data_IF_802941756447
#
_entry.id   IF_802941756447
#
_cell.length_a   1.000
_cell.length_b   1.000
_cell.length_c   1.000
_cell.angle_alpha   90.00
_cell.angle_beta   90.00
_cell.angle_gamma   90.00
#
_symmetry.space_group_name_H-M   'P 1'
#
loop_
_entity.id
_entity.type
_entity.pdbx_description
1 polymer ?
#
# COMPACT_ATOMS: atom_id res chain seq x y z
N UNK A 1 -10.43 -4.01 28.75
CA UNK A 1 -10.25 -5.02 27.83
C UNK A 1 -9.20 -4.79 26.95
N UNK A 2 -8.49 -4.16 26.21
CA UNK A 2 -7.03 -4.05 25.29
C UNK A 2 -6.25 -4.11 26.88
N UNK A 3 -6.18 -3.10 27.41
CA UNK A 3 -4.80 -2.60 28.46
C UNK A 3 -4.52 -3.45 28.84
N UNK A 4 -5.58 -4.68 29.48
CA UNK A 4 -4.84 -5.69 30.11
C UNK A 4 -4.75 -7.13 29.64
N UNK A 5 -4.70 -6.81 28.30
CA UNK A 5 -4.63 -8.07 27.21
C UNK A 5 -3.12 -8.17 26.80
N UNK A 6 -2.77 -6.66 26.39
CA UNK A 6 -1.15 -6.36 26.37
C UNK A 6 -0.19 -6.03 27.40
N UNK A 7 -0.91 -5.83 28.76
CA UNK A 7 0.12 -6.07 30.04
C UNK A 7 0.46 -7.25 29.77
N UNK A 8 -0.40 -8.12 29.85
CA UNK A 8 -0.33 -9.82 29.88
C UNK A 8 0.44 -10.20 28.95
N UNK A 9 0.89 -10.11 27.87
CA UNK A 9 1.30 -10.52 26.76
C UNK A 9 2.87 -10.12 26.87
N UNK A 10 3.25 -8.20 27.18
CA UNK A 10 4.33 -8.10 27.66
C UNK A 10 4.37 -8.98 28.78
N UNK A 11 4.24 -8.93 29.98
CA UNK A 11 4.93 -10.22 30.97
C UNK A 11 5.09 -11.60 30.45
N UNK A 12 4.33 -11.95 29.57
CA UNK A 12 4.73 -13.34 28.88
C UNK A 12 5.79 -13.24 27.79
N UNK A 13 6.41 -11.97 27.80
CA UNK A 13 7.15 -12.30 26.78
C UNK A 13 7.19 -12.47 25.39
N UNK A 14 5.71 -11.96 24.68
CA UNK A 14 4.95 -12.57 23.48
C UNK A 14 5.47 -11.61 22.15
N UNK A 15 6.46 -11.90 21.87
CA UNK A 15 7.10 -10.76 20.80
C UNK A 15 6.17 -10.84 19.23
N UNK A 16 5.11 -11.96 19.11
CA UNK A 16 4.48 -12.19 17.98
C UNK A 16 3.12 -11.46 18.40
N UNK A 17 3.08 -10.41 19.75
CA UNK A 17 1.52 -9.45 20.57
C UNK A 17 1.80 -8.31 19.09
N UNK A 18 0.72 -8.09 18.23
CA UNK A 18 0.20 -7.26 17.74
C UNK A 18 -0.68 -6.20 18.15
N UNK A 19 -1.02 -5.12 19.52
CA UNK A 19 -1.83 -4.34 19.50
C UNK A 19 -2.67 -3.90 18.47
N UNK A 20 -2.31 -3.82 17.35
CA UNK A 20 -3.23 -3.11 16.05
C UNK A 20 -4.29 -4.23 15.99
N UNK A 21 -3.93 -5.12 15.47
CA UNK A 21 -4.53 -6.56 14.70
C UNK A 21 -5.44 -6.89 16.16
N UNK A 22 -4.75 -7.15 17.54
CA UNK A 22 -5.97 -7.51 18.92
C UNK A 22 -6.99 -6.63 18.47
N UNK A 23 -6.60 -5.20 18.80
CA UNK A 23 -7.75 -4.51 18.83
C UNK A 23 -8.95 -4.20 17.41
N UNK A 24 -8.30 -4.64 16.26
CA UNK A 24 -8.77 -4.77 14.83
C UNK A 24 -10.08 -5.69 15.04
N UNK A 25 -9.73 -7.06 15.77
CA UNK A 25 -10.28 -8.09 16.10
C UNK A 25 -11.03 -8.05 17.05
N UNK A 26 -10.85 -7.10 17.92
CA UNK A 26 -12.30 -6.87 18.99
C UNK A 26 -13.23 -5.99 18.27
N UNK A 27 -12.49 -5.02 17.80
CA UNK A 27 -13.66 -4.23 16.65
C UNK A 27 -14.27 -4.98 15.80
N UNK A 28 -14.74 -6.14 15.93
CA UNK A 28 -15.26 -6.91 14.51
C UNK A 28 -14.77 -7.39 13.40
N UNK A 29 -13.29 -7.04 13.00
CA UNK A 29 -12.27 -7.54 11.87
C UNK A 29 -12.85 -9.05 11.80
N UNK A 30 -13.21 -9.31 10.27
CA UNK A 30 -13.45 -10.50 9.88
C UNK A 30 -12.13 -11.37 9.82
N UNK A 31 -12.56 -12.71 10.26
CA UNK A 31 -11.05 -13.35 10.64
C UNK A 31 -10.21 -14.36 9.06
N UNK A 32 -10.94 -13.85 7.95
CA UNK A 32 -10.35 -13.64 6.99
C UNK A 32 -9.21 -13.02 6.33
N UNK A 33 -9.10 -11.96 7.38
CA UNK A 33 -8.35 -10.67 7.28
C UNK A 33 -6.71 -11.15 7.93
N UNK A 34 -5.35 -11.20 7.04
CA UNK A 34 -4.65 -11.20 7.69
C UNK A 34 -3.48 -10.20 7.76
N UNK A 35 -2.80 -9.70 8.66
CA UNK A 35 -2.11 -9.19 9.04
C UNK A 35 -0.89 -9.29 8.34
N UNK A 36 0.06 -9.36 7.78
CA UNK A 36 0.99 -9.36 7.05
C UNK A 36 2.49 -8.48 8.08
N UNK A 37 3.00 -9.20 9.06
CA UNK A 37 4.12 -8.63 9.97
C UNK A 37 4.92 -7.83 9.79
N UNK A 38 5.91 -7.03 10.22
CA UNK A 38 6.82 -5.84 9.66
C UNK A 38 8.12 -7.03 9.52
N UNK A 39 8.66 -6.78 8.42
CA UNK A 39 9.76 -7.62 7.50
C UNK A 39 9.30 -8.89 7.04
N UNK A 40 7.85 -9.28 7.51
CA UNK A 40 7.71 -11.05 7.31
C UNK A 40 7.65 -10.50 5.07
N UNK A 41 7.44 -11.23 4.82
CA UNK A 41 7.10 -11.73 3.17
C UNK A 41 5.72 -12.00 2.55
N UNK A 42 4.73 -11.74 1.79
CA UNK A 42 3.86 -12.24 1.37
C UNK A 42 3.44 -12.02 -0.05
N UNK A 43 3.42 -12.73 -0.87
CA UNK A 43 3.89 -12.79 -2.36
C UNK A 43 2.53 -13.42 -2.83
N UNK A 44 2.10 -12.53 -3.85
CA UNK A 44 1.68 -12.78 -5.36
C UNK A 44 1.80 -13.20 -6.51
N UNK A 45 2.00 -14.17 -7.63
CA UNK A 45 2.29 -14.24 -8.47
C UNK A 45 4.25 -13.88 -8.52
N UNK A 46 4.68 -14.07 -7.55
CA UNK A 46 5.98 -13.76 -7.69
C UNK A 46 6.34 -12.59 -7.94
N UNK A 47 5.51 -11.57 -6.76
CA UNK A 47 5.33 -10.19 -6.75
C UNK A 47 5.32 -10.00 -4.91
N UNK A 48 6.05 -9.22 -4.20
CA UNK A 48 6.40 -8.60 -3.06
C UNK A 48 5.66 -7.93 -2.65
N UNK A 49 4.71 -7.76 -1.41
CA UNK A 49 3.97 -7.33 -1.13
C UNK A 49 3.62 -7.20 0.47
N UNK A 50 4.39 -7.87 1.10
CA UNK A 50 4.61 -7.63 2.52
C UNK A 50 5.63 -6.44 2.33
N UNK A 51 6.74 -6.19 1.95
CA UNK A 51 6.61 -4.84 2.49
C UNK A 51 6.42 -3.34 1.92
N UNK A 52 6.24 -2.93 3.52
CA UNK A 52 5.19 -1.62 3.23
C UNK A 52 6.10 -0.50 2.60
N UNK A 53 7.34 -0.53 2.78
CA UNK A 53 8.21 0.53 1.78
C UNK A 53 9.07 1.55 2.53
N UNK A 54 9.07 1.49 4.09
CA UNK A 54 9.07 2.26 5.11
C UNK A 54 10.89 1.81 5.14
N UNK A 55 10.95 1.00 5.63
CA UNK A 55 12.29 0.59 5.51
C UNK A 55 13.46 -0.49 4.15
N UNK A 56 14.59 0.41 3.99
CA UNK A 56 14.97 -0.20 2.97
C UNK A 56 16.13 -1.31 3.38
N UNK A 57 17.18 -1.16 2.39
CA UNK A 57 18.66 -2.04 2.61
C UNK A 57 19.69 -1.36 3.85
N UNK A 58 19.69 -2.31 4.64
CA UNK A 58 20.40 -1.87 6.36
C UNK A 58 19.77 -0.87 6.95
N UNK A 59 18.10 -0.81 6.91
CA UNK A 59 17.91 0.08 7.71
C UNK A 59 17.60 1.06 6.94
N UNK A 60 18.06 1.38 6.32
CA UNK A 60 17.83 2.78 5.66
C UNK A 60 16.14 3.08 5.26
N UNK A 61 16.24 4.35 4.96
CA UNK A 61 14.92 5.01 4.31
C UNK A 61 14.32 4.24 3.19
N UNK A 62 13.56 3.45 3.10
CA UNK A 62 12.80 2.70 1.49
C UNK A 62 12.70 3.78 0.63
N UNK A 63 13.68 3.14 -0.96
CA UNK A 63 12.81 4.31 -1.85
C UNK A 63 12.52 3.53 -3.01
N UNK A 64 11.73 3.58 -4.05
CA UNK A 64 12.10 2.73 -4.90
C UNK A 64 13.04 2.38 -6.06
N UNK A 65 14.03 3.08 -6.01
CA UNK A 65 15.41 2.54 -6.57
C UNK A 65 16.21 1.81 -5.79
N UNK A 66 16.07 1.89 -4.36
CA UNK A 66 16.37 0.29 -3.37
C UNK A 66 15.55 -0.95 -4.28
N UNK A 67 14.53 -0.78 -4.00
CA UNK A 67 13.43 -1.88 -4.61
C UNK A 67 13.94 -2.26 -5.84
N UNK A 68 13.87 -1.77 -7.00
CA UNK A 68 14.05 -2.10 -7.90
C UNK A 68 15.03 -3.07 -8.73
N UNK A 69 16.23 -2.99 -7.46
CA UNK A 69 17.33 -3.77 -7.37
C UNK A 69 17.49 -5.17 -6.82
N UNK A 70 15.75 -5.65 -5.91
CA UNK A 70 15.56 -6.28 -5.48
C UNK A 70 15.60 -7.61 -6.65
N UNK A 71 15.77 -8.63 -6.13
CA UNK A 71 15.47 -9.82 -6.73
C UNK A 71 14.28 -10.22 -7.35
N UNK A 72 13.25 -10.27 -6.52
CA UNK A 72 11.83 -10.23 -6.75
C UNK A 72 11.61 -8.84 -7.51
N UNK A 73 9.85 -8.62 -7.96
CA UNK A 73 9.43 -7.38 -8.39
C UNK A 73 8.04 -7.25 -6.83
N UNK A 74 7.94 -6.08 -6.69
CA UNK A 74 7.77 -5.13 -5.49
C UNK A 74 6.47 -4.47 -5.76
N UNK A 75 5.54 -4.25 -4.66
CA UNK A 75 4.81 -3.59 -4.75
C UNK A 75 4.70 -2.75 -3.10
N UNK A 76 4.85 -1.31 -2.63
CA UNK A 76 4.81 -1.17 -1.99
C UNK A 76 3.96 -0.17 -1.84
N UNK A 77 3.40 1.16 -0.66
CA UNK A 77 2.85 1.89 -0.32
C UNK A 77 3.21 3.10 0.36
N UNK A 78 4.08 3.10 1.57
CA UNK A 78 4.89 4.31 2.48
C UNK A 78 5.07 5.45 1.56
N UNK A 79 5.70 5.42 0.87
CA UNK A 79 6.22 6.34 0.08
C UNK A 79 5.38 8.00 -0.56
N UNK A 80 3.85 7.24 -0.36
CA UNK A 80 2.84 7.86 -0.96
C UNK A 80 2.28 8.63 -2.72
N UNK A 81 4.07 8.78 -2.98
CA UNK A 81 4.30 9.06 -3.96
C UNK A 81 4.51 8.20 -5.68
N UNK A 82 2.79 8.10 -5.85
CA UNK A 82 3.36 7.03 -7.22
C UNK A 82 4.57 7.05 -7.89
N UNK A 83 5.06 5.83 -8.10
CA UNK A 83 5.65 5.93 -9.04
C UNK A 83 6.23 4.16 -9.67
N UNK A 84 6.81 4.22 -10.73
CA UNK A 84 7.34 2.71 -10.85
C UNK A 84 8.61 2.76 -11.73
N UNK A 85 9.49 2.15 -10.90
CA UNK A 85 10.78 1.47 -11.17
C UNK A 85 11.35 0.59 -11.64
N UNK A 86 11.54 -0.20 -12.92
CA UNK A 86 11.64 -1.35 -13.05
C UNK A 86 10.70 -2.13 -12.53
N UNK A 87 10.74 -3.30 -11.76
CA UNK A 87 9.94 -4.46 -10.59
C UNK A 87 9.30 -3.91 -9.76
N UNK A 88 9.99 -2.46 -9.21
CA UNK A 88 9.09 -1.57 -8.12
C UNK A 88 7.92 -0.66 -8.27
N UNK A 89 6.76 -1.01 -7.77
CA UNK A 89 5.97 -0.45 -7.50
C UNK A 89 5.43 -0.10 -6.46
N UNK A 90 4.78 1.80 -6.63
CA UNK A 90 4.97 2.65 -5.32
C UNK A 90 3.46 3.21 -5.32
N UNK A 91 2.47 2.69 -4.87
CA UNK A 91 1.32 2.49 -4.79
C UNK A 91 1.14 4.69 -4.20
N UNK A 92 -0.08 5.22 -4.25
CA UNK A 92 -0.12 6.57 -3.62
C UNK A 92 -0.84 6.66 -2.12
N UNK A 93 -1.92 7.67 -1.95
CA UNK A 93 -2.55 7.35 -0.91
C UNK A 93 -3.98 7.07 -1.12
N UNK A 94 -4.46 6.50 0.18
CA UNK A 94 -6.33 7.06 0.22
C UNK A 94 -6.68 7.61 1.32
N UNK A 95 -6.28 8.65 1.76
CA UNK A 95 -6.55 9.50 2.60
C UNK A 95 -6.53 10.90 1.89
N UNK A 96 -6.77 12.00 2.49
CA UNK A 96 -6.75 13.71 2.45
C UNK A 96 -5.00 13.32 2.29
N UNK A 97 -4.77 14.10 1.00
CA UNK A 97 -3.45 14.57 0.71
C UNK A 97 -2.61 15.41 1.47
N UNK A 98 -3.36 16.28 2.17
CA UNK A 98 -2.92 17.03 3.12
C UNK A 98 -2.79 16.28 4.44
N UNK A 99 -2.05 15.65 5.17
CA UNK A 99 -1.97 15.07 6.21
C UNK A 99 -1.17 15.98 7.67
N UNK A 100 -0.81 17.08 7.26
CA UNK A 100 -0.37 18.14 8.27
C UNK A 100 1.27 17.80 8.64
N UNK A 101 1.47 17.04 8.54
CA UNK A 101 2.79 16.71 8.67
C UNK A 101 3.96 17.14 7.14
N UNK A 102 3.13 16.68 6.02
CA UNK A 102 3.39 16.57 4.37
C UNK A 102 3.68 18.41 4.29
N UNK A 103 4.75 18.94 4.79
CA UNK A 103 5.14 20.68 4.90
C UNK A 103 5.86 20.99 2.79
N UNK A 104 5.50 21.91 2.30
CA UNK A 104 6.03 21.95 1.09
C UNK A 104 5.40 21.50 -0.09
N UNK A 105 6.07 21.79 -1.16
CA UNK A 105 5.84 20.93 -2.62
C UNK A 105 5.96 19.19 -2.16
N UNK A 106 4.31 18.83 -2.76
CA UNK A 106 4.80 17.09 -2.64
C UNK A 106 4.26 16.13 -3.46
N UNK A 107 4.71 15.50 -3.86
CA UNK A 107 4.54 13.99 -4.96
C UNK A 107 3.85 13.49 -4.76
N UNK A 108 2.82 13.71 -3.78
CA UNK A 108 1.79 12.63 -3.13
C UNK A 108 0.55 12.50 -4.13
N UNK A 109 -0.22 11.46 -3.86
CA UNK A 109 -1.10 11.62 -4.98
C UNK A 109 -2.04 10.63 -4.49
N UNK A 110 -3.36 10.37 -5.37
CA UNK A 110 -4.03 9.47 -5.01
C UNK A 110 -4.07 8.01 -6.23
N UNK A 111 -3.43 7.31 -6.04
CA UNK A 111 -2.86 5.90 -6.41
C UNK A 111 -3.34 4.51 -5.95
N UNK A 112 -3.78 3.68 -6.58
CA UNK A 112 -3.72 2.57 -6.69
C UNK A 112 -2.37 1.11 -7.40
N UNK A 113 -2.56 0.44 -7.05
CA UNK A 113 -1.27 -0.67 -7.67
C UNK A 113 -2.29 -1.80 -7.85
N UNK A 114 -3.04 -2.11 -9.04
CA UNK A 114 -3.23 -3.43 -9.73
C UNK A 114 -2.75 -4.24 -9.89
N UNK A 115 -3.06 -5.41 -9.27
CA UNK A 115 -1.82 -7.20 -10.05
C UNK A 115 -3.39 -7.79 -10.71
N UNK A 116 -3.05 -7.61 -11.96
CA UNK A 116 -3.71 -8.81 -13.08
C UNK A 116 -3.08 -10.24 -12.44
N UNK A 117 -4.04 -11.03 -12.98
CA UNK A 117 -3.90 -12.41 -12.86
C UNK A 117 -3.05 -12.98 -13.86
N UNK A 118 -2.99 -11.95 -14.40
CA UNK A 118 -1.36 -12.31 -15.69
C UNK A 118 0.05 -12.21 -14.91
N UNK A 119 -0.11 -11.49 -13.83
CA UNK A 119 0.96 -10.90 -13.34
C UNK A 119 1.73 -9.72 -13.25
N UNK A 120 1.22 -8.98 -14.57
CA UNK A 120 1.37 -7.42 -14.99
C UNK A 120 0.63 -6.36 -13.84
N UNK A 121 1.37 -5.32 -13.57
CA UNK A 121 0.30 -4.51 -12.62
C UNK A 121 0.48 -3.17 -13.44
N UNK A 122 -1.68 -2.81 -12.86
CA UNK A 122 -1.10 -1.33 -13.28
C UNK A 122 -1.25 -0.29 -12.49
N UNK A 123 -0.86 0.58 -13.04
CA UNK A 123 -1.19 2.08 -11.79
C UNK A 123 -1.97 2.93 -12.16
N UNK A 124 -3.31 2.82 -11.05
CA UNK A 124 -3.98 3.93 -11.42
C UNK A 124 -4.24 5.44 -11.15
N UNK A 125 -3.86 6.39 -11.19
CA UNK A 125 -3.84 7.55 -10.85
C UNK A 125 -5.38 8.09 -10.66
N UNK A 126 -5.71 8.54 -9.61
CA UNK A 126 -7.14 9.37 -9.53
C UNK A 126 -6.67 11.04 -8.72
N UNK A 127 -7.75 11.93 -9.91
CA UNK A 127 -7.63 12.72 -9.55
C UNK A 127 -9.02 13.25 -8.44
N UNK A 128 -8.70 14.59 -7.73
CA UNK A 128 -9.27 14.79 -6.75
C UNK A 128 -11.01 14.73 -6.96
N UNK A 129 -11.41 14.93 -8.06
CA UNK A 129 -12.89 14.50 -8.34
C UNK A 129 -13.36 13.19 -8.67
N UNK A 130 -12.51 12.31 -8.44
CA UNK A 130 -12.56 10.89 -8.47
C UNK A 130 -12.58 10.36 -9.97
N UNK A 131 -12.27 10.71 -10.90
CA UNK A 131 -11.72 10.55 -12.36
C UNK A 131 -10.10 9.75 -12.24
N UNK A 132 -10.14 8.41 -12.74
CA UNK A 132 -9.44 7.55 -12.87
C UNK A 132 -9.10 7.02 -14.03
N UNK A 133 -9.78 7.34 -15.28
CA UNK A 133 -9.42 7.10 -16.83
C UNK A 133 -9.10 7.98 -17.64
N UNK A 134 -7.97 7.51 -18.46
CA UNK A 134 -7.47 8.52 -19.24
C UNK A 134 -9.01 9.50 -20.19
N UNK A 135 -8.47 10.86 -20.17
CA UNK A 135 -10.23 11.55 -20.87
C UNK A 135 -10.36 10.94 -22.33
N UNK A 136 -9.27 10.33 -22.78
CA UNK A 136 -9.39 10.39 -24.46
C UNK A 136 -10.68 9.28 -24.26
N UNK A 137 -10.39 8.19 -23.55
CA UNK A 137 -11.23 7.23 -23.51
C UNK A 137 -13.14 7.02 -23.13
N UNK A 138 -13.04 8.47 -22.71
CA UNK A 138 -14.51 9.18 -21.97
C UNK A 138 -15.44 9.68 -23.12
N UNK A 139 -14.48 10.32 -24.18
CA UNK A 139 -15.09 10.99 -25.50
C UNK A 139 -16.31 10.00 -26.38
N UNK A 140 -15.42 8.60 -25.97
CA UNK A 140 -16.32 7.96 -27.08
C UNK A 140 -17.73 7.43 -26.64
N UNK A 141 -17.91 7.17 -24.99
CA UNK A 141 -19.27 6.80 -24.33
C UNK A 141 -19.77 7.85 -24.31
N UNK A 142 -19.49 8.71 -24.45
CA UNK A 142 -20.72 10.20 -24.46
C UNK A 142 -21.49 10.16 -25.81
N UNK A 143 -20.67 10.05 -26.82
CA UNK A 143 -21.18 9.88 -28.49
C UNK A 143 -21.90 8.92 -28.94
N UNK A 144 -21.85 7.47 -28.05
CA UNK A 144 -22.37 6.38 -28.90
C UNK A 144 -23.49 6.40 -28.08
N UNK A 145 -24.15 7.32 -26.91
CA UNK A 145 -24.78 7.59 -26.45
C UNK A 145 -25.80 8.82 -27.09
N UNK A 146 -25.77 8.98 -28.08
CA UNK A 146 -26.41 10.60 -28.45
C UNK A 146 -26.77 10.54 -29.93
N UNK A 147 -26.53 9.36 -30.08
CA UNK A 147 -27.17 8.61 -31.80
C UNK A 147 -28.14 7.79 -31.42
#
# INVERSE_FOLDING_TARGET
MLNSVWHREIRAENDNFNPVHEALRMAGLADHIDFIGSGESFTILDIEHGLQGDIGVSGSRGTPEQFRRFGRRTSTGHTHSPSIMDGAYVAGLSAKLKQGYNKGPTRWAHAHVVLNPNGKRCMILMHADGRFQAMGDVQEIYYQKAA
#
